data_IF_392720547313
#
_entry.id   IF_392720547313
#
_cell.length_a   1.000
_cell.length_b   1.000
_cell.length_c   1.000
_cell.angle_alpha   90.00
_cell.angle_beta   90.00
_cell.angle_gamma   90.00
#
_symmetry.space_group_name_H-M   'P 1'
#
loop_
_entity.id
_entity.type
_entity.pdbx_description
1 polymer ?
#
# COMPACT_ATOMS: atom_id res chain seq x y z
N UNK A 1 0.16 6.74 0.43
CA UNK A 1 0.76 5.07 0.34
C UNK A 1 0.72 4.57 1.87
N UNK A 2 1.14 4.86 2.86
CA UNK A 2 1.29 4.35 4.07
C UNK A 2 -0.21 3.64 4.78
N UNK A 3 -1.02 5.15 4.49
CA UNK A 3 -2.36 5.09 4.80
C UNK A 3 -3.00 4.16 4.17
N UNK A 4 -3.34 4.34 3.13
CA UNK A 4 -3.63 3.09 1.80
C UNK A 4 -3.36 1.73 2.38
N UNK A 5 -2.82 1.09 2.89
CA UNK A 5 -1.83 -0.09 2.95
C UNK A 5 -2.58 -0.32 4.49
N UNK A 6 -2.73 0.32 5.43
CA UNK A 6 -3.18 0.36 6.82
C UNK A 6 -4.95 0.06 7.03
N UNK A 7 -5.68 1.14 5.67
CA UNK A 7 -6.94 1.33 5.59
C UNK A 7 -7.52 -0.31 4.89
N UNK A 8 -6.62 -0.73 3.75
CA UNK A 8 -7.09 -1.79 3.30
C UNK A 8 -6.72 -2.81 3.85
N UNK A 9 -5.99 -2.94 5.07
CA UNK A 9 -5.27 -4.41 5.62
C UNK A 9 -6.14 -4.27 7.18
N UNK A 10 -6.52 -2.96 7.91
CA UNK A 10 -6.55 -3.09 8.84
C UNK A 10 -5.31 -3.35 9.87
N UNK A 11 -4.56 -3.45 8.96
CA UNK A 11 -3.00 -3.31 10.02
C UNK A 11 -2.75 -1.79 10.44
N UNK A 12 -1.64 -1.34 11.43
CA UNK A 12 -0.79 -0.03 11.78
C UNK A 12 0.71 -0.59 11.55
N UNK A 13 0.67 0.39 10.67
CA UNK A 13 2.27 0.85 10.46
C UNK A 13 2.91 2.16 10.75
N UNK A 14 3.90 1.34 11.60
CA UNK A 14 4.38 2.67 12.19
C UNK A 14 6.11 2.63 11.59
N UNK A 15 6.27 3.78 11.43
CA UNK A 15 7.68 4.32 10.63
C UNK A 15 8.49 5.15 11.52
N UNK A 16 10.01 4.42 11.68
CA UNK A 16 10.71 4.77 12.62
C UNK A 16 11.55 5.88 11.81
N UNK A 17 12.36 7.24 13.01
CA UNK A 17 13.04 7.89 11.76
C UNK A 17 14.43 7.22 11.96
N UNK A 18 14.42 6.20 12.06
CA UNK A 18 15.88 5.34 11.91
C UNK A 18 15.51 4.63 10.85
N UNK A 19 14.44 4.37 10.16
CA UNK A 19 13.93 3.35 8.63
C UNK A 19 13.54 2.03 9.20
N UNK A 20 13.25 1.73 10.16
CA UNK A 20 12.60 0.80 10.87
C UNK A 20 10.94 1.04 10.88
N UNK A 21 10.67 -0.44 10.50
CA UNK A 21 9.06 -0.30 9.66
C UNK A 21 8.37 -1.38 10.90
N UNK A 22 8.11 -0.95 11.75
CA UNK A 22 6.66 -1.93 12.74
C UNK A 22 5.38 -2.09 12.10
N UNK A 23 4.79 -3.53 11.55
CA UNK A 23 3.87 -3.47 11.14
C UNK A 23 2.74 -4.72 12.29
N UNK A 24 1.72 -3.74 12.78
CA UNK A 24 1.04 -5.24 13.93
C UNK A 24 -0.35 -5.13 13.28
N UNK A 25 -1.09 -6.01 13.24
CA UNK A 25 -2.82 -6.38 13.07
C UNK A 25 -2.84 -7.69 13.54
N UNK A 26 -4.32 -7.70 13.81
CA UNK A 26 -5.04 -9.01 14.63
C UNK A 26 -5.64 -9.98 13.89
N UNK A 27 -5.84 -9.64 12.29
CA UNK A 27 -5.68 -10.38 11.27
C UNK A 27 -4.15 -10.96 10.72
N UNK A 28 -3.74 -12.27 10.92
CA UNK A 28 -2.92 -12.73 10.00
C UNK A 28 -2.64 -12.56 8.51
N UNK A 29 -3.81 -12.50 8.10
CA UNK A 29 -3.50 -12.25 6.24
C UNK A 29 -3.66 -10.76 5.91
N UNK A 30 -4.33 -9.96 6.91
CA UNK A 30 -3.78 -8.45 6.67
C UNK A 30 -2.53 -8.42 7.21
N UNK A 31 -1.95 -8.71 8.40
CA UNK A 31 -0.19 -8.69 8.37
C UNK A 31 0.34 -9.28 7.32
N UNK A 32 0.50 -10.17 7.15
CA UNK A 32 1.23 -10.62 5.77
C UNK A 32 0.95 -9.87 4.35
N UNK A 33 -0.40 -9.51 4.17
CA UNK A 33 -0.57 -8.28 2.77
C UNK A 33 0.14 -6.88 3.70
N UNK A 34 0.22 -6.65 4.34
CA UNK A 34 0.58 -5.49 4.48
C UNK A 34 2.35 -5.82 4.61
N UNK A 35 2.62 -6.40 5.21
CA UNK A 35 4.40 -6.50 5.23
C UNK A 35 4.87 -6.46 3.93
N UNK A 36 4.36 -7.29 3.02
CA UNK A 36 4.23 -7.53 1.55
C UNK A 36 4.32 -5.88 0.60
N UNK A 37 3.02 -5.42 0.87
CA UNK A 37 2.29 -4.00 0.00
C UNK A 37 4.33 -3.29 0.64
N UNK A 38 4.12 -3.23 1.81
CA UNK A 38 5.23 -2.15 2.37
C UNK A 38 6.95 -2.84 1.97
N UNK A 39 6.93 -3.77 1.42
CA UNK A 39 8.28 -4.39 0.92
C UNK A 39 7.82 -4.13 -0.73
N UNK A 40 7.00 -4.14 -1.55
CA UNK A 40 7.00 -3.95 -3.05
C UNK A 40 7.02 -2.58 -2.79
N UNK A 41 6.69 -1.46 -2.17
CA UNK A 41 6.64 0.16 -2.08
C UNK A 41 8.59 0.10 -1.97
N UNK A 42 8.95 0.05 -1.07
CA UNK A 42 10.58 -0.48 -1.34
C UNK A 42 11.69 -0.62 -2.60
N UNK A 43 11.16 -2.09 -2.74
CA UNK A 43 11.48 -2.68 -4.03
C UNK A 43 11.49 -2.31 -5.81
N UNK A 44 10.22 -1.46 -5.57
CA UNK A 44 9.97 -0.35 -6.92
C UNK A 44 9.49 1.12 -6.73
N UNK A 45 10.14 1.28 -5.48
CA UNK A 45 10.09 2.93 -5.33
C UNK A 45 11.08 3.83 -6.57
N UNK A 46 11.49 3.32 -7.65
CA UNK A 46 11.82 3.70 -8.99
C UNK A 46 11.04 3.30 -9.97
N UNK A 47 9.88 2.86 -9.99
CA UNK A 47 8.98 2.45 -11.16
C UNK A 47 8.04 2.92 -11.34
N UNK A 48 7.49 3.44 -12.70
CA UNK A 48 6.14 4.21 -12.79
C UNK A 48 4.93 3.18 -12.41
N UNK A 49 4.44 3.51 -11.82
CA UNK A 49 2.86 3.08 -11.71
C UNK A 49 2.95 2.27 -10.28
N UNK A 50 3.50 2.79 -9.44
CA UNK A 50 4.03 1.77 -7.92
C UNK A 50 2.86 2.14 -7.52
N UNK A 51 1.98 2.81 -7.40
CA UNK A 51 0.69 3.02 -6.76
C UNK A 51 -0.51 2.04 -6.85
N UNK A 52 -0.61 2.01 -8.43
CA UNK A 52 -1.80 1.43 -9.30
C UNK A 52 -1.29 -0.26 -8.91
N UNK A 53 0.00 -1.13 -8.96
CA UNK A 53 0.11 -2.11 -8.44
C UNK A 53 0.20 -2.55 -7.00
N UNK A 54 0.42 -1.21 -6.05
CA UNK A 54 0.27 -2.06 -4.60
C UNK A 54 -1.28 -1.83 -4.47
N UNK A 55 -2.38 -0.89 -4.59
CA UNK A 55 -3.85 -1.50 -4.62
C UNK A 55 -4.40 -2.39 -5.37
N UNK A 56 -4.21 -2.90 -6.58
CA UNK A 56 -4.05 -3.91 -7.55
C UNK A 56 -3.80 -5.02 -5.89
N UNK A 57 -2.93 -5.31 -5.68
CA UNK A 57 -2.12 -6.29 -5.06
C UNK A 57 -3.24 -6.49 -3.26
N UNK A 58 -3.38 -5.23 -2.95
CA UNK A 58 -4.11 -4.96 -1.73
C UNK A 58 -5.68 -5.18 -2.10
N UNK A 59 -6.00 -5.10 -3.94
CA UNK A 59 -7.74 -5.67 -3.90
C UNK A 59 -8.34 -4.43 -3.62
N UNK A 60 -8.13 -3.51 -3.63
CA UNK A 60 -8.66 -1.80 -3.87
C UNK A 60 -9.06 -1.32 -5.10
N UNK A 61 -10.43 -1.56 -5.81
CA UNK A 61 -10.57 -0.92 -6.97
C UNK A 61 -10.34 -0.07 -7.60
N UNK A 62 -9.63 0.23 -9.02
CA UNK A 62 -9.20 1.62 -9.25
C UNK A 62 -10.55 2.30 -9.71
N UNK A 63 -10.28 3.78 -9.14
CA UNK A 63 -11.30 4.57 -9.25
C UNK A 63 -11.33 4.84 -10.70
N UNK A 64 -12.09 4.35 -11.83
CA UNK A 64 -12.66 4.64 -13.17
C UNK A 64 -12.89 5.92 -13.05
N UNK A 65 -12.31 6.80 -12.39
CA UNK A 65 -12.41 8.87 -12.90
C UNK A 65 -11.05 9.83 -12.82
N UNK A 66 -10.41 9.09 -13.94
CA UNK A 66 -9.42 10.43 -14.64
C UNK A 66 -9.39 10.07 -16.29
N UNK A 67 -10.49 10.56 -16.98
CA UNK A 67 -10.32 10.55 -17.94
C UNK A 67 -12.08 11.56 -18.94
N UNK A 68 -12.08 12.25 -17.50
CA UNK A 68 -13.33 13.35 -18.31
C UNK A 68 -12.56 15.37 -17.81
N UNK A 69 -11.22 15.28 -18.37
CA UNK A 69 -11.03 16.41 -18.61
C UNK A 69 -9.92 16.81 -19.73
N UNK A 70 -10.60 16.45 -20.95
CA UNK A 70 -10.63 17.85 -22.57
C UNK A 70 -10.98 17.39 -23.36
N UNK A 71 -12.65 18.01 -23.72
CA UNK A 71 -12.35 18.30 -24.99
C UNK A 71 -12.49 19.75 -24.66
#
# INVERSE_FOLDING_TARGET
>A
MIQSIEMATKAIITIGQNGWIVVSCDDPEGLLKAIEAVKMVDALAHTPNLTERVKSMLGIPEDENNDTINE
#
